data_IF_515482381257
#
_entry.id   IF_515482381257
#
_cell.length_a   1.000
_cell.length_b   1.000
_cell.length_c   1.000
_cell.angle_alpha   90.00
_cell.angle_beta   90.00
_cell.angle_gamma   90.00
#
_symmetry.space_group_name_H-M   'P 1'
#
loop_
_entity.id
_entity.type
_entity.pdbx_description
1 polymer ?
#
# COMPACT_ATOMS: atom_id res chain seq x y z
N UNK A 1 16.56 -1.41 -3.13
CA UNK A 1 15.38 -0.70 -2.85
C UNK A 1 14.61 -2.08 -3.77
N UNK A 2 13.35 -2.42 -2.43
CA UNK A 2 12.02 -2.67 -3.08
C UNK A 2 10.66 -2.41 -3.27
N UNK A 3 10.50 -3.17 -5.38
CA UNK A 3 9.09 -2.23 -5.42
C UNK A 3 8.27 -3.52 -5.54
N UNK A 4 7.13 -3.06 -5.42
CA UNK A 4 5.73 -4.09 -5.70
C UNK A 4 5.12 -3.38 -6.94
N UNK A 5 5.21 -4.33 -8.23
CA UNK A 5 5.02 -4.12 -9.37
C UNK A 5 2.83 -4.08 -10.08
N UNK A 6 2.37 -3.29 -10.49
CA UNK A 6 0.76 -3.51 -10.39
C UNK A 6 0.95 -4.55 -10.95
N UNK A 7 0.99 -5.68 -11.70
CA UNK A 7 1.14 -7.13 -12.51
C UNK A 7 1.94 -7.50 -11.70
N UNK A 8 1.32 -9.19 -11.27
CA UNK A 8 2.33 -9.99 -11.14
C UNK A 8 2.30 -10.89 -9.81
N UNK A 9 3.25 -11.51 -9.33
CA UNK A 9 3.13 -12.08 -7.78
C UNK A 9 4.69 -11.96 -7.61
N UNK A 10 5.17 -11.56 -7.65
CA UNK A 10 6.83 -11.01 -7.32
C UNK A 10 6.97 -9.63 -7.17
N UNK A 11 8.06 -9.47 -5.81
CA UNK A 11 8.88 -7.91 -5.77
C UNK A 11 9.56 -8.34 -6.92
N UNK A 12 10.11 -6.97 -7.22
CA UNK A 12 11.68 -6.90 -7.44
C UNK A 12 12.55 -5.74 -6.73
N UNK A 13 13.66 -6.44 -6.79
CA UNK A 13 14.98 -5.67 -6.28
C UNK A 13 15.59 -4.88 -6.74
N UNK A 14 15.66 -4.07 -6.73
CA UNK A 14 17.23 -2.68 -6.95
C UNK A 14 18.10 -2.59 -5.94
N UNK A 15 18.83 -2.49 -6.91
CA UNK A 15 20.89 -2.16 -6.51
C UNK A 15 20.53 -0.63 -6.79
N UNK A 16 21.35 -0.14 -5.88
CA UNK A 16 21.60 1.58 -6.15
C UNK A 16 22.84 1.44 -6.80
N UNK A 17 22.93 2.18 -8.27
CA UNK A 17 23.89 2.03 -8.98
C UNK A 17 25.11 3.25 -8.66
N UNK A 18 26.49 3.47 -9.10
CA UNK A 18 27.21 4.85 -9.58
C UNK A 18 26.62 5.88 -9.60
N UNK A 19 25.76 6.24 -10.37
CA UNK A 19 25.22 7.06 -10.66
C UNK A 19 24.14 7.67 -9.82
N UNK A 20 23.69 6.90 -8.41
CA UNK A 20 23.02 7.12 -7.75
C UNK A 20 21.54 6.70 -8.12
N UNK A 21 21.32 6.25 -9.39
CA UNK A 21 19.87 5.21 -10.04
C UNK A 21 19.76 4.06 -9.28
N UNK A 22 18.41 3.53 -9.50
CA UNK A 22 18.80 2.44 -8.81
C UNK A 22 18.29 1.66 -10.34
N UNK A 23 19.14 -0.12 -10.05
CA UNK A 23 18.87 -0.75 -11.23
C UNK A 23 18.82 -1.93 -11.05
N UNK A 24 19.65 -3.07 -12.22
CA UNK A 24 19.86 -4.41 -11.86
C UNK A 24 18.56 -5.57 -11.13
N UNK A 25 17.76 -5.22 -11.31
CA UNK A 25 16.33 -5.81 -11.39
C UNK A 25 16.94 -6.96 -11.07
N UNK A 26 16.13 -7.67 -10.37
CA UNK A 26 16.08 -9.26 -9.56
C UNK A 26 14.55 -9.38 -9.08
N UNK A 27 13.84 -9.78 -9.83
CA UNK A 27 12.58 -10.48 -9.56
C UNK A 27 12.53 -11.39 -8.26
N UNK A 28 11.67 -11.34 -6.99
CA UNK A 28 11.51 -12.20 -5.96
C UNK A 28 10.06 -12.57 -6.33
N UNK A 29 9.91 -13.91 -6.46
CA UNK A 29 8.58 -14.17 -6.07
C UNK A 29 8.35 -14.62 -4.82
N UNK A 30 6.90 -14.42 -4.80
CA UNK A 30 6.55 -14.16 -3.43
C UNK A 30 6.06 -15.26 -2.75
N UNK A 31 5.75 -16.51 -4.17
CA UNK A 31 5.23 -17.95 -3.85
C UNK A 31 6.79 -18.61 -3.50
N UNK A 32 8.19 -18.08 -3.68
CA UNK A 32 8.77 -18.59 -3.64
C UNK A 32 9.06 -18.56 -1.69
N UNK A 33 8.80 -17.62 -0.67
CA UNK A 33 8.52 -17.29 0.46
C UNK A 33 8.04 -17.82 1.45
N UNK A 34 6.45 -17.58 0.55
CA UNK A 34 4.94 -18.07 1.30
C UNK A 34 4.04 -18.65 0.75
N UNK A 35 3.33 -19.43 0.92
CA UNK A 35 2.20 -20.12 0.60
C UNK A 35 1.23 -18.97 0.51
N UNK A 36 0.77 -18.71 -0.77
CA UNK A 36 -0.05 -17.71 -1.77
C UNK A 36 -1.66 -18.69 -1.92
N UNK A 37 -2.40 -17.82 -1.37
CA UNK A 37 -3.87 -17.72 -1.83
C UNK A 37 -3.72 -18.53 -3.52
N UNK A 38 -4.11 -19.54 -3.90
CA UNK A 38 -4.71 -19.74 -5.42
C UNK A 38 -3.19 -20.36 -6.10
N UNK A 39 -3.15 -19.67 -7.09
CA UNK A 39 -1.95 -20.55 -7.96
C UNK A 39 -0.59 -20.08 -7.92
N UNK A 40 0.78 -20.50 -7.91
CA UNK A 40 1.73 -19.71 -7.39
C UNK A 40 2.07 -18.44 -8.60
N UNK A 41 1.40 -18.49 -9.71
CA UNK A 41 1.49 -17.83 -10.72
C UNK A 41 0.49 -16.53 -10.70
N UNK A 42 -0.50 -16.42 -9.76
CA UNK A 42 -1.76 -15.73 -9.75
C UNK A 42 -1.44 -14.52 -9.27
N UNK A 43 -2.08 -13.49 -9.88
CA UNK A 43 -1.75 -12.44 -10.04
C UNK A 43 -1.98 -11.92 -8.07
N UNK A 44 -0.95 -11.29 -7.36
CA UNK A 44 -1.24 -10.92 -6.08
C UNK A 44 -1.43 -9.52 -5.88
N UNK A 45 -1.20 -8.33 -6.80
CA UNK A 45 -1.90 -7.27 -6.83
C UNK A 45 -1.01 -6.72 -5.50
N UNK A 46 0.32 -6.36 -5.33
CA UNK A 46 0.94 -6.04 -4.33
C UNK A 46 0.49 -4.52 -4.30
N UNK A 47 -0.50 -3.95 -3.03
CA UNK A 47 -0.40 -2.83 -3.27
C UNK A 47 0.25 -1.87 -2.57
N UNK A 48 0.94 -2.38 -1.13
CA UNK A 48 1.45 -1.79 -0.15
C UNK A 48 2.94 -3.09 0.78
N UNK A 49 3.80 -2.46 0.96
CA UNK A 49 5.42 -2.98 1.19
C UNK A 49 5.77 -2.25 2.36
N UNK A 50 6.49 -2.90 4.03
CA UNK A 50 6.96 -2.15 4.48
C UNK A 50 8.03 -3.06 5.08
N UNK A 51 9.44 -2.51 5.17
CA UNK A 51 11.02 -3.32 5.94
C UNK A 51 10.41 -3.03 7.52
N UNK A 52 10.24 -3.67 8.40
CA UNK A 52 10.31 -3.60 9.97
C UNK A 52 11.64 -3.99 9.97
N UNK A 53 12.63 -3.17 10.76
CA UNK A 53 14.10 -3.57 10.96
C UNK A 53 14.99 -3.00 10.14
N UNK A 54 15.38 -4.23 9.38
CA UNK A 54 16.77 -3.58 8.44
C UNK A 54 16.22 -4.33 7.01
N UNK A 55 16.87 -4.19 5.52
CA UNK A 55 16.99 -4.67 4.71
C UNK A 55 17.86 -6.43 4.91
N UNK A 56 18.47 -6.19 6.11
CA UNK A 56 19.96 -7.17 5.80
C UNK A 56 19.37 -8.10 6.86
N UNK A 57 18.39 -8.07 7.58
CA UNK A 57 17.77 -8.59 9.23
C UNK A 57 16.43 -8.80 9.46
N UNK A 58 16.16 -8.12 8.97
CA UNK A 58 14.35 -7.92 9.33
C UNK A 58 12.85 -8.28 8.49
N UNK A 59 12.17 -7.79 8.63
CA UNK A 59 10.81 -8.22 8.61
C UNK A 59 10.22 -7.60 7.38
N UNK A 60 10.18 -7.90 6.48
CA UNK A 60 9.23 -7.38 4.66
C UNK A 60 7.64 -7.73 4.98
N UNK A 61 6.55 -6.90 5.25
CA UNK A 61 5.39 -7.01 5.57
C UNK A 61 4.81 -6.68 3.71
N UNK A 62 4.20 -7.36 3.51
CA UNK A 62 3.16 -7.42 1.99
C UNK A 62 1.84 -7.47 1.72
N UNK A 63 0.84 -6.64 1.70
CA UNK A 63 -0.71 -6.43 1.36
C UNK A 63 -0.99 -6.27 -0.09
N UNK A 64 -2.01 -7.42 -0.50
CA UNK A 64 -2.62 -6.67 -1.35
C UNK A 64 -3.69 -6.53 -1.43
N UNK A 65 -5.18 -5.84 -2.68
CA UNK A 65 -6.15 -4.66 -2.55
C UNK A 65 -6.98 -5.42 -1.11
N UNK A 66 -7.36 -6.64 -1.62
CA UNK A 66 -8.44 -7.28 -0.51
C UNK A 66 -9.68 -7.10 -1.15
N UNK A 67 -9.75 -6.01 -2.09
CA UNK A 67 -10.76 -5.31 -2.79
C UNK A 67 -11.84 -6.57 -3.19
N UNK A 68 -12.78 -5.89 -3.67
CA UNK A 68 -13.66 -6.28 -4.84
C UNK A 68 -13.60 -5.22 -6.37
N UNK A 69 -13.82 -6.35 -7.18
CA UNK A 69 -13.51 -5.29 -8.45
C UNK A 69 -14.58 -5.18 -9.13
N UNK A 70 -15.03 -3.77 -10.14
CA UNK A 70 -16.15 -4.24 -10.84
C UNK A 70 -15.48 -4.37 -12.41
N UNK A 71 -15.77 -5.02 -13.64
CA UNK A 71 -15.37 -4.86 -14.96
C UNK A 71 -14.70 -3.83 -15.88
N UNK A 72 -13.57 -3.83 -15.93
CA UNK A 72 -13.21 -2.04 -16.62
C UNK A 72 -14.08 -2.05 -17.86
N UNK A 73 -14.64 -0.96 -18.73
CA UNK A 73 -14.98 -0.44 -19.75
C UNK A 73 -13.45 0.18 -20.23
N UNK A 74 -12.97 -0.84 -21.21
CA UNK A 74 -12.19 -0.46 -22.49
C UNK A 74 -12.34 0.52 -23.14
N UNK A 75 -11.38 1.68 -24.03
CA UNK A 75 -12.25 2.54 -24.75
C UNK A 75 -12.75 1.67 -26.11
N UNK A 76 -11.88 0.60 -26.56
CA UNK A 76 -12.75 -0.33 -27.88
C UNK A 76 -13.83 -0.98 -27.26
N UNK A 77 -14.44 -0.64 -26.25
CA UNK A 77 -15.66 -1.41 -25.83
C UNK A 77 -16.95 -1.45 -26.24
N UNK A 78 -17.51 -2.40 -27.09
CA UNK A 78 -18.54 -1.70 -28.25
C UNK A 78 -19.76 -1.13 -26.50
N UNK A 79 -20.60 -0.20 -27.46
CA UNK A 79 -21.93 0.48 -26.42
C UNK A 79 -23.02 -0.35 -25.80
N UNK A 80 -23.14 -1.33 -26.95
CA UNK A 80 -24.41 -2.41 -26.57
C UNK A 80 -23.43 -3.38 -25.26
N UNK A 81 -22.19 -3.41 -24.95
CA UNK A 81 -21.62 -4.23 -23.87
C UNK A 81 -21.39 -3.25 -22.36
N UNK A 82 -21.31 -2.35 -22.60
CA UNK A 82 -21.17 -1.77 -21.53
C UNK A 82 -22.15 -1.93 -20.55
N UNK A 83 -22.97 -1.72 -20.32
CA UNK A 83 -23.91 -2.02 -19.48
C UNK A 83 -23.67 -3.19 -18.82
N UNK A 84 -23.71 -4.84 -19.19
CA UNK A 84 -22.93 -6.17 -18.81
C UNK A 84 -21.75 -6.18 -18.15
N UNK A 85 -20.95 -4.91 -18.57
CA UNK A 85 -19.51 -4.82 -18.36
C UNK A 85 -19.79 -3.89 -16.56
N UNK A 86 -20.22 -3.21 -16.52
CA UNK A 86 -20.43 -2.55 -15.60
C UNK A 86 -21.28 -3.42 -14.54
N UNK A 87 -21.66 -4.13 -14.83
CA UNK A 87 -23.14 -4.75 -13.86
C UNK A 87 -21.88 -6.30 -13.01
N UNK A 88 -20.70 -6.50 -14.10
CA UNK A 88 -20.15 -7.71 -13.57
C UNK A 88 -18.98 -7.30 -12.13
N UNK A 89 -19.02 -8.55 -11.61
CA UNK A 89 -18.10 -8.17 -9.90
C UNK A 89 -17.53 -9.35 -9.87
N UNK A 90 -16.60 -9.10 -9.81
CA UNK A 90 -15.35 -10.19 -9.66
C UNK A 90 -14.42 -10.32 -8.24
N UNK A 91 -14.33 -10.86 -6.95
CA UNK A 91 -14.23 -11.06 -6.05
C UNK A 91 -12.28 -12.04 -6.41
N UNK A 92 -11.41 -11.40 -5.83
CA UNK A 92 -10.06 -11.69 -6.48
C UNK A 92 -9.40 -12.52 -5.29
N UNK A 93 -9.53 -13.70 -4.98
CA UNK A 93 -9.22 -14.29 -3.52
C UNK A 93 -7.60 -14.37 -3.68
N UNK A 94 -7.04 -14.45 -4.50
CA UNK A 94 -5.48 -14.75 -4.70
C UNK A 94 -4.72 -12.78 -4.31
N UNK A 95 -5.68 -11.95 -4.39
CA UNK A 95 -5.46 -10.39 -3.78
C UNK A 95 -5.71 -10.26 -2.33
N UNK A 96 -5.97 -11.38 -1.74
CA UNK A 96 -6.50 -11.38 -0.13
C UNK A 96 -5.17 -11.42 0.55
N UNK A 97 -3.74 -11.09 -0.18
CA UNK A 97 -2.85 -11.30 1.25
C UNK A 97 -2.35 -10.52 1.98
N UNK A 98 -2.13 -10.73 3.07
CA UNK A 98 -1.51 -9.84 4.13
C UNK A 98 -0.08 -10.85 4.85
N UNK A 99 1.01 -10.69 4.45
CA UNK A 99 2.31 -11.82 4.63
C UNK A 99 3.64 -10.40 5.69
N UNK A 100 4.43 -11.38 6.14
CA UNK A 100 4.95 -11.21 7.14
C UNK A 100 6.70 -12.00 6.07
N UNK A 101 7.32 -11.73 5.91
CA UNK A 101 8.94 -12.36 5.06
C UNK A 101 10.01 -12.12 5.59
N UNK A 102 10.61 -13.18 6.77
CA UNK A 102 11.83 -12.92 7.11
C UNK A 102 12.77 -12.31 5.98
N UNK A 103 13.92 -11.23 5.68
CA UNK A 103 14.67 -11.12 5.43
C UNK A 103 16.07 -11.66 5.54
N UNK A 104 16.91 -11.91 4.51
CA UNK A 104 18.41 -11.71 4.65
C UNK A 104 18.75 -11.14 3.31
N UNK A 105 19.59 -10.30 3.42
CA UNK A 105 20.80 -9.55 2.39
C UNK A 105 19.64 -9.06 1.30
N UNK A 106 18.74 -8.60 1.90
CA UNK A 106 17.84 -7.84 1.18
C UNK A 106 16.74 -8.96 0.11
N UNK A 107 16.32 -10.00 0.83
CA UNK A 107 15.97 -10.71 -0.25
C UNK A 107 14.68 -11.41 0.91
N UNK A 108 13.46 -11.87 0.24
CA UNK A 108 12.90 -12.85 1.25
C UNK A 108 13.71 -14.47 1.54
N UNK A 109 13.13 -14.88 3.14
CA UNK A 109 13.91 -16.29 2.96
C UNK A 109 13.13 -17.32 2.41
N UNK A 110 13.16 -18.70 1.62
CA UNK A 110 12.53 -19.06 1.09
C UNK A 110 11.72 -19.94 1.99
N UNK A 111 10.10 -20.25 2.02
CA UNK A 111 9.78 -20.96 2.80
C UNK A 111 9.64 -20.50 4.64
N UNK A 112 10.44 -19.66 4.81
CA UNK A 112 10.11 -18.67 6.32
C UNK A 112 8.86 -17.60 6.41
N UNK A 113 8.21 -17.38 4.91
CA UNK A 113 6.96 -16.36 5.31
C UNK A 113 5.93 -16.97 6.31
N UNK A 114 5.08 -15.77 6.61
CA UNK A 114 3.87 -16.26 7.40
C UNK A 114 2.82 -15.47 6.75
N UNK A 115 1.73 -15.91 6.04
CA UNK A 115 0.00 -14.92 6.27
C UNK A 115 -0.73 -15.13 6.69
N UNK A 116 -1.16 -13.91 6.97
CA UNK A 116 -3.01 -14.06 7.34
C UNK A 116 -4.13 -15.28 6.19
N UNK A 117 -5.22 -16.16 7.09
CA UNK A 117 -5.61 -16.47 6.29
C UNK A 117 -6.54 -15.49 5.64
N UNK A 118 -7.05 -16.59 4.33
CA UNK A 118 -8.39 -15.64 3.79
C UNK A 118 -9.82 -15.36 4.38
N UNK A 119 -10.28 -14.94 3.61
CA UNK A 119 -11.26 -15.23 4.21
C UNK A 119 -12.44 -15.43 5.38
N UNK A 120 -12.50 -16.19 6.36
CA UNK A 120 -13.99 -15.58 7.86
C UNK A 120 -12.69 -15.93 8.48
N UNK A 121 -11.42 -16.37 8.30
CA UNK A 121 -10.36 -16.38 9.64
C UNK A 121 -9.72 -15.19 9.18
N UNK A 122 -9.22 -14.28 8.28
CA UNK A 122 -8.69 -13.56 7.73
C UNK A 122 -9.11 -12.09 8.28
N UNK A 123 -8.66 -11.07 7.57
CA UNK A 123 -9.29 -9.66 7.57
C UNK A 123 -10.07 -9.07 6.82
N UNK A 124 -10.73 -9.76 5.75
CA UNK A 124 -12.19 -10.01 5.63
C UNK A 124 -13.28 -10.43 6.71
N UNK A 125 -13.03 -11.32 6.93
CA UNK A 125 -13.98 -11.99 7.63
C UNK A 125 -14.22 -11.21 9.05
N UNK A 126 -12.96 -10.53 9.84
CA UNK A 126 -12.74 -9.72 11.26
C UNK A 126 -13.57 -8.66 10.95
N UNK A 127 -13.97 -8.10 9.14
CA UNK A 127 -14.46 -7.10 9.22
C UNK A 127 -16.19 -7.50 8.86
N UNK A 128 -16.24 -8.63 8.89
CA UNK A 128 -17.72 -8.77 8.33
C UNK A 128 -18.84 -8.20 8.81
N UNK A 129 -19.15 -8.29 9.77
CA UNK A 129 -19.52 -7.85 11.04
C UNK A 129 -19.99 -5.78 11.61
N UNK A 130 -18.94 -5.72 10.91
CA UNK A 130 -17.93 -4.46 11.54
C UNK A 130 -19.36 -3.40 11.10
N UNK A 131 -20.16 -2.62 12.32
CA UNK A 131 -21.37 -1.59 11.88
C UNK A 131 -20.90 -0.78 10.52
N UNK A 132 -19.11 0.04 10.39
CA UNK A 132 -18.86 1.11 9.82
C UNK A 132 -18.41 0.29 8.38
N UNK A 133 -17.48 -0.38 8.39
CA UNK A 133 -16.92 -1.32 7.27
C UNK A 133 -17.46 -2.09 6.55
N UNK A 134 -18.59 -3.13 7.02
CA UNK A 134 -18.93 -4.62 6.87
C UNK A 134 -19.82 -4.09 5.74
N UNK A 135 -20.43 -2.98 5.62
CA UNK A 135 -21.74 -3.13 4.33
C UNK A 135 -20.42 -2.63 2.70
N UNK A 136 -19.32 -2.32 3.22
CA UNK A 136 -18.48 -1.86 1.92
C UNK A 136 -17.48 -2.77 1.52
N UNK A 137 -17.22 -4.07 2.22
CA UNK A 137 -16.77 -5.58 1.99
C UNK A 137 -16.90 -6.04 0.71
N UNK A 138 -18.39 -5.66 -0.28
CA UNK A 138 -18.88 -5.85 -1.14
C UNK A 138 -18.73 -5.09 -2.32
N UNK A 139 -18.77 -3.61 -1.92
CA UNK A 139 -18.60 -2.77 -2.60
C UNK A 139 -17.20 -2.59 -3.85
N UNK A 140 -17.17 -2.43 -4.99
CA UNK A 140 -15.56 -2.63 -5.99
C UNK A 140 -14.90 -1.75 -5.33
N UNK A 141 -13.56 -1.85 -5.25
CA UNK A 141 -12.53 -0.52 -4.70
C UNK A 141 -12.79 0.57 -5.21
N UNK A 142 -12.90 0.78 -6.47
CA UNK A 142 -12.82 1.76 -7.45
C UNK A 142 -14.36 2.24 -7.53
N UNK A 143 -14.88 1.81 -6.58
CA UNK A 143 -16.66 2.40 -6.68
C UNK A 143 -16.64 3.09 -4.58
N UNK A 144 -15.16 3.61 -4.27
CA UNK A 144 -15.21 3.51 -2.67
C UNK A 144 -15.43 2.69 -1.58
N UNK A 145 -15.70 1.00 -1.97
CA UNK A 145 -15.37 0.21 -1.33
C UNK A 145 -14.28 0.08 -0.91
N UNK A 146 -14.43 -1.14 -0.28
CA UNK A 146 -13.03 -1.75 0.84
C UNK A 146 -11.53 -1.92 -0.02
N UNK A 147 -10.59 -1.13 0.27
CA UNK A 147 -9.43 -1.35 -0.69
C UNK A 147 -8.47 -1.32 0.19
N UNK A 148 -7.34 -1.97 0.58
CA UNK A 148 -5.97 -1.38 0.73
C UNK A 148 -5.13 -1.29 0.04
N UNK A 149 -4.28 -0.28 0.70
CA UNK A 149 -3.19 0.36 0.10
C UNK A 149 -1.60 0.37 0.10
N UNK A 150 -2.44 1.54 1.26
CA UNK A 150 -1.16 1.90 2.19
C UNK A 150 -0.40 0.54 3.58
N UNK A 151 0.43 0.82 3.54
CA UNK A 151 1.10 -0.65 4.86
C UNK A 151 2.31 0.17 6.04
N UNK A 152 2.13 0.31 6.96
CA UNK A 152 3.31 0.61 7.33
C UNK A 152 3.56 -0.22 9.48
N UNK A 153 4.36 -1.56 9.53
CA UNK A 153 4.57 -2.16 10.51
C UNK A 153 5.82 -1.49 11.50
N UNK A 154 4.57 -1.52 12.61
CA UNK A 154 5.43 -0.36 13.96
C UNK A 154 6.31 -1.08 15.07
N UNK A 155 6.83 -0.60 15.32
CA UNK A 155 8.46 -0.86 15.98
C UNK A 155 9.51 -1.94 15.80
N UNK A 156 9.86 -2.46 16.22
CA UNK A 156 11.08 -3.82 16.33
C UNK A 156 10.26 -4.62 16.10
N UNK A 157 10.61 -5.50 15.30
CA UNK A 157 10.25 -7.00 15.09
C UNK A 157 10.26 -7.85 16.39
N UNK A 158 8.71 -8.33 16.48
CA UNK A 158 8.53 -8.78 17.70
C UNK A 158 7.13 -10.17 17.48
N UNK A 159 7.37 -10.75 18.35
CA UNK A 159 6.66 -12.05 18.04
C UNK A 159 5.20 -11.65 18.11
N UNK A 160 4.28 -10.43 18.07
CA UNK A 160 3.33 -9.77 18.35
C UNK A 160 3.53 -8.12 17.53
N UNK A 161 3.08 -8.23 15.97
CA UNK A 161 3.70 -6.67 15.39
C UNK A 161 2.38 -5.99 15.24
N UNK A 162 2.34 -4.55 15.53
CA UNK A 162 1.27 -3.87 15.16
C UNK A 162 1.49 -3.18 14.10
N UNK A 163 0.61 -3.90 12.67
CA UNK A 163 0.79 -3.72 11.23
C UNK A 163 -0.67 -2.60 11.44
N UNK A 164 -0.22 -1.16 10.58
CA UNK A 164 -1.28 -0.22 10.21
C UNK A 164 -1.52 -0.23 8.09
N UNK A 165 -2.92 -0.86 8.06
CA UNK A 165 -3.42 -0.60 6.60
C UNK A 165 -4.12 0.54 6.67
N UNK A 166 -3.95 1.44 5.42
CA UNK A 166 -4.37 2.56 4.81
C UNK A 166 -5.61 2.27 3.87
N UNK A 167 -6.56 2.66 4.38
CA UNK A 167 -7.70 2.31 3.61
C UNK A 167 -7.91 3.68 1.55
N UNK A 168 -7.72 2.71 0.82
CA UNK A 168 -7.87 4.17 -0.21
C UNK A 168 -9.50 3.90 0.05
N UNK A 169 -10.14 3.08 0.19
CA UNK A 169 -11.66 3.04 0.47
C UNK A 169 -12.10 2.23 0.97
N UNK A 170 -13.28 2.44 1.79
CA UNK A 170 -14.07 3.53 1.99
C UNK A 170 -13.00 4.65 2.67
N UNK A 171 -13.85 5.79 2.08
CA UNK A 171 -13.81 7.20 2.70
C UNK A 171 -15.60 7.54 3.49
N UNK A 172 -15.47 7.49 4.55
CA UNK A 172 -16.74 8.15 5.18
C UNK A 172 -17.22 9.07 5.90
N UNK A 173 -18.50 9.59 4.88
CA UNK A 173 -18.49 10.94 4.72
C UNK A 173 -17.71 12.19 4.76
N UNK A 174 -16.72 11.74 4.23
CA UNK A 174 -14.94 12.70 4.17
C UNK A 174 -13.42 11.89 5.02
N UNK A 175 -14.17 11.29 5.83
CA UNK A 175 -13.07 10.72 6.72
C UNK A 175 -12.57 9.70 6.49
N UNK A 176 -11.50 9.24 5.85
CA UNK A 176 -10.28 8.29 5.69
C UNK A 176 -10.46 7.19 7.00
N UNK A 177 -10.03 6.03 6.47
CA UNK A 177 -9.45 4.96 7.50
C UNK A 177 -8.42 4.35 7.26
N UNK A 178 -7.85 4.27 8.73
CA UNK A 178 -6.91 3.56 8.78
C UNK A 178 -7.34 2.34 9.53
N UNK A 179 -6.32 1.01 9.84
CA UNK A 179 -6.88 0.19 10.34
C UNK A 179 -5.71 -0.76 11.16
N UNK A 180 -5.34 -0.39 12.84
CA UNK A 180 -4.60 -0.97 13.35
C UNK A 180 -4.88 -2.65 13.60
N UNK A 181 -3.58 -3.29 13.33
CA UNK A 181 -3.75 -4.87 13.44
C UNK A 181 -2.67 -5.03 14.23
N UNK A 182 -3.12 -6.40 15.46
CA UNK A 182 -1.99 -6.75 16.09
C UNK A 182 -2.35 -8.14 15.60
N UNK A 183 -0.82 -8.55 15.02
CA UNK A 183 -0.63 -9.92 14.29
C UNK A 183 0.52 -10.42 15.08
N UNK A 184 0.38 -11.33 15.29
CA UNK A 184 1.38 -12.86 15.66
C UNK A 184 1.62 -14.55 14.99
N UNK A 185 1.98 -14.90 15.50
CA UNK A 185 1.83 -16.50 14.89
C UNK A 185 0.77 -17.26 14.85
N UNK A 186 0.35 -18.02 14.38
CA UNK A 186 -1.11 -18.32 13.66
C UNK A 186 -0.94 -20.10 14.58
N UNK A 187 -1.53 -20.96 14.49
CA UNK A 187 -1.81 -22.14 15.04
C UNK A 187 -0.72 -23.04 14.34
N UNK A 188 -0.63 -22.72 12.90
CA UNK A 188 -0.31 -23.60 11.88
C UNK A 188 1.09 -23.02 11.38
N UNK A 189 1.97 -23.83 11.28
CA UNK A 189 3.43 -22.85 10.53
C UNK A 189 3.08 -22.30 9.22
N UNK A 190 3.56 -20.98 8.85
CA UNK A 190 3.28 -20.48 7.83
C UNK A 190 2.16 -19.34 8.07
N UNK A 191 1.25 -19.41 9.02
CA UNK A 191 0.05 -19.01 9.49
C UNK A 191 0.11 -17.86 10.03
N UNK A 192 -0.31 -16.36 10.07
CA UNK A 192 -0.29 -15.43 10.92
C UNK A 192 -1.88 -15.27 11.72
N UNK A 193 -1.72 -14.90 12.98
CA UNK A 193 -2.81 -15.08 13.39
C UNK A 193 -3.35 -13.34 14.26
N UNK A 194 -4.88 -12.68 13.66
CA UNK A 194 -5.29 -11.43 14.06
C UNK A 194 -5.55 -11.68 15.38
N UNK A 195 -4.88 -10.52 16.23
CA UNK A 195 -5.11 -10.93 17.66
C UNK A 195 -6.13 -9.55 18.16
N UNK A 196 -6.55 -8.21 17.16
CA UNK A 196 -7.68 -7.43 17.23
C UNK A 196 -7.33 -6.64 15.84
N UNK A 197 -8.25 -5.53 15.68
CA UNK A 197 -8.15 -4.52 14.96
C UNK A 197 -9.16 -3.61 15.45
N UNK A 198 -8.39 -2.26 15.19
CA UNK A 198 -8.62 -1.08 15.71
C UNK A 198 -8.69 -0.27 14.48
N UNK A 199 -10.32 0.43 14.62
CA UNK A 199 -10.32 1.49 13.66
C UNK A 199 -10.08 3.05 14.24
N UNK A 200 -9.29 3.42 12.99
CA UNK A 200 -8.92 4.85 13.36
C UNK A 200 -9.28 5.57 11.66
N UNK A 201 -10.23 6.74 12.38
CA UNK A 201 -10.44 7.68 11.34
C UNK A 201 -9.49 9.07 11.35
N UNK A 202 -9.20 9.63 9.92
CA UNK A 202 -8.45 10.75 9.73
C UNK A 202 -9.18 11.73 9.13
N UNK A 203 -9.64 12.75 8.44
CA UNK A 203 -9.73 13.63 8.20
C UNK A 203 -8.77 14.66 6.84
N UNK A 204 -8.53 13.50 5.77
CA UNK A 204 -7.92 13.92 4.66
C UNK A 204 -8.70 14.92 3.77
N UNK A 205 -9.82 15.30 3.91
CA UNK A 205 -10.72 16.06 3.26
C UNK A 205 -11.16 15.69 2.06
N UNK A 206 -11.67 14.41 2.60
CA UNK A 206 -12.26 13.72 1.74
C UNK A 206 -11.73 12.62 0.79
N UNK A 207 -10.24 12.76 0.98
CA UNK A 207 -9.51 11.62 0.25
C UNK A 207 -9.09 9.94 1.06
N UNK A 208 -8.66 9.05 0.30
CA UNK A 208 -8.72 7.82 0.60
C UNK A 208 -6.58 7.85 1.37
N UNK A 209 -6.61 6.88 1.69
CA UNK A 209 -4.76 6.51 1.98
C UNK A 209 -4.67 5.66 0.69
N UNK A 210 -3.22 6.14 -0.09
CA UNK A 210 -2.84 5.53 -1.15
C UNK A 210 -1.10 5.02 -0.70
N UNK A 211 -0.89 5.38 0.62
CA UNK A 211 -0.11 4.64 0.77
C UNK A 211 0.48 5.39 1.98
N UNK A 212 1.72 4.79 2.90
CA UNK A 212 1.96 4.99 4.36
C UNK A 212 3.74 5.16 4.14
N UNK A 213 4.41 5.86 5.04
CA UNK A 213 5.88 5.53 4.83
C UNK A 213 5.87 6.15 6.37
N UNK A 214 6.77 5.32 7.18
CA UNK A 214 7.48 5.78 8.38
C UNK A 214 8.38 6.49 8.06
N UNK A 215 8.79 8.09 9.24
CA UNK A 215 9.52 8.61 9.09
C UNK A 215 10.24 9.06 10.66
N UNK A 216 11.07 8.54 10.86
CA UNK A 216 11.55 8.05 12.76
C UNK A 216 10.07 7.35 13.31
N UNK A 217 9.79 8.44 13.82
CA UNK A 217 8.25 7.97 15.13
C UNK A 217 6.45 8.92 14.43
N UNK A 218 7.28 9.90 13.15
CA UNK A 218 6.31 10.15 12.53
C UNK A 218 5.57 9.07 11.25
N UNK A 219 4.42 9.15 11.03
CA UNK A 219 3.99 8.59 9.73
C UNK A 219 3.45 9.66 8.56
N UNK A 220 4.24 9.19 7.93
CA UNK A 220 3.26 9.73 6.07
C UNK A 220 2.20 9.17 5.70
N UNK A 221 1.58 9.85 5.19
CA UNK A 221 0.20 9.23 4.58
C UNK A 221 0.18 9.83 2.94
N UNK A 222 -0.06 9.38 2.09
CA UNK A 222 -0.22 9.61 0.58
C UNK A 222 -1.07 9.73 0.51
N UNK A 223 -2.05 10.77 0.53
CA UNK A 223 -3.56 10.72 -0.10
C UNK A 223 -4.29 10.81 -1.04
N UNK A 224 -4.84 10.89 -1.24
CA UNK A 224 -5.77 10.81 -2.96
C UNK A 224 -7.17 10.29 -3.15
N UNK A 225 -7.54 10.19 -3.80
CA UNK A 225 -8.75 9.98 -5.09
C UNK A 225 -9.33 8.74 -4.41
N UNK A 226 -10.63 8.32 -3.93
CA UNK A 226 -10.69 6.67 -3.82
C UNK A 226 -11.49 6.25 -5.10
N UNK A 227 -11.58 7.12 -6.18
CA UNK A 227 -12.17 6.89 -7.43
C UNK A 227 -11.19 7.11 -8.74
N UNK A 228 -11.52 6.82 -9.84
CA UNK A 228 -10.77 6.97 -11.01
C UNK A 228 -10.28 8.79 -11.16
N UNK A 229 -10.32 9.59 -10.41
CA UNK A 229 -9.85 11.12 -10.41
C UNK A 229 -9.05 11.29 -10.11
N UNK A 230 -7.85 12.22 -10.99
CA UNK A 230 -6.19 12.15 -10.60
C UNK A 230 -5.73 13.24 -9.68
N UNK A 231 -7.20 13.73 -8.79
CA UNK A 231 -6.46 14.78 -8.35
C UNK A 231 -7.47 15.24 -7.07
N UNK A 232 -7.27 15.98 -5.88
CA UNK A 232 -6.33 16.37 -5.53
C UNK A 232 -5.22 15.27 -4.94
N UNK A 233 -4.10 15.39 -4.95
CA UNK A 233 -3.27 14.51 -4.13
C UNK A 233 -2.16 14.84 -2.94
N UNK A 234 -1.57 14.92 -2.26
CA UNK A 234 -0.99 15.32 -1.32
C UNK A 234 0.04 14.27 -0.13
N UNK A 235 1.65 14.68 0.19
CA UNK A 235 1.51 13.85 1.55
C UNK A 235 1.33 14.99 2.98
N UNK A 236 0.63 14.06 3.98
CA UNK A 236 0.82 14.65 4.86
C UNK A 236 1.39 13.93 5.82
N UNK A 237 1.83 14.82 7.16
CA UNK A 237 2.37 13.94 8.47
C UNK A 237 1.73 13.56 9.78
N UNK A 238 1.28 12.54 10.22
CA UNK A 238 1.20 12.44 11.71
C UNK A 238 1.91 12.25 12.52
N UNK A 239 2.29 13.23 13.78
CA UNK A 239 3.33 13.05 14.26
C UNK A 239 3.29 12.14 14.94
N UNK A 240 4.29 11.35 15.67
CA UNK A 240 4.05 10.28 16.49
C UNK A 240 3.42 8.95 16.28
N UNK A 241 2.90 9.04 15.25
CA UNK A 241 1.90 8.31 14.75
C UNK A 241 2.54 6.86 14.33
N UNK A 242 4.02 6.49 14.24
CA UNK A 242 4.57 5.27 13.96
C UNK A 242 4.74 4.71 15.18
N UNK A 243 4.39 5.35 16.32
CA UNK A 243 4.73 4.79 17.78
C UNK A 243 3.87 3.94 18.12
N UNK A 244 3.70 2.48 18.40
CA UNK A 244 2.65 1.46 18.82
C UNK A 244 1.95 1.80 19.49
N UNK A 245 0.69 2.48 19.29
CA UNK A 245 -0.14 2.57 19.95
C UNK A 245 -0.16 3.96 20.09
N UNK A 246 0.38 4.92 19.44
CA UNK A 246 -0.14 6.25 19.83
C UNK A 246 -0.60 7.02 18.76
N UNK A 247 -0.84 6.38 17.99
CA UNK A 247 -1.97 6.55 17.01
C UNK A 247 -3.62 6.79 17.55
N UNK A 248 -3.96 8.32 17.64
CA UNK A 248 -5.40 8.18 17.83
C UNK A 248 -6.89 7.52 17.40
N UNK A 249 -7.99 7.33 17.92
CA UNK A 249 -9.11 6.66 17.24
C UNK A 249 -9.60 8.00 15.91
N UNK A 250 -9.43 9.11 16.16
CA UNK A 250 -9.63 10.48 15.78
C UNK A 250 -8.97 11.42 15.18
N UNK A 251 -8.46 11.59 14.21
CA UNK A 251 -7.29 12.73 13.14
C UNK A 251 -7.83 13.76 12.58
N UNK A 252 -7.83 15.09 13.02
CA UNK A 252 -8.43 15.87 12.83
C UNK A 252 -7.76 16.65 11.51
N UNK A 253 -8.03 17.08 10.35
CA UNK A 253 -7.14 18.20 9.31
C UNK A 253 -6.29 18.92 10.20
N UNK A 254 -6.83 19.51 11.37
CA UNK A 254 -5.97 20.46 12.08
C UNK A 254 -4.64 19.98 12.76
N UNK A 255 -4.80 18.90 12.98
CA UNK A 255 -3.80 17.72 13.40
C UNK A 255 -2.44 17.37 12.83
N UNK A 256 -2.95 17.53 11.27
CA UNK A 256 -1.93 17.12 10.17
C UNK A 256 -1.03 18.33 9.63
N UNK A 257 0.42 17.81 9.52
CA UNK A 257 1.05 18.95 8.21
C UNK A 257 1.29 18.50 7.30
N UNK A 258 0.77 19.34 6.47
CA UNK A 258 1.13 19.27 5.00
C UNK A 258 2.54 19.11 4.54
N UNK A 259 3.20 18.27 4.21
CA UNK A 259 4.27 18.17 3.54
C UNK A 259 4.50 18.54 2.10
N UNK A 260 3.05 18.10 0.98
CA UNK A 260 3.52 18.38 0.16
C UNK A 260 2.13 18.33 -0.25
N UNK A 261 2.02 19.09 -1.47
CA UNK A 261 0.91 18.98 -2.68
C UNK A 261 1.54 18.27 -4.16
N UNK A 262 0.88 17.45 -4.24
CA UNK A 262 1.67 16.77 -5.64
C UNK A 262 0.86 17.48 -6.91
N UNK A 263 1.16 17.47 -7.65
CA UNK A 263 0.00 18.26 -9.16
C UNK A 263 0.45 17.21 -9.87
N UNK A 264 -0.33 15.96 -9.86
CA UNK A 264 -0.60 14.88 -11.16
C UNK A 264 -1.39 15.60 -12.51
N UNK A 265 -0.87 14.99 -13.77
CA UNK A 265 -1.24 15.52 -14.93
C UNK A 265 -2.80 14.94 -14.60
N UNK A 266 -4.06 15.74 -15.84
CA UNK A 266 -5.13 15.04 -16.20
C UNK A 266 -4.93 13.68 -16.81
N UNK A 267 -5.21 12.72 -15.91
CA UNK A 267 -4.69 10.83 -16.45
C UNK A 267 -3.81 10.67 -16.20
N UNK A 268 -2.76 11.31 -15.79
CA UNK A 268 -1.62 10.88 -15.73
C UNK A 268 -0.95 11.12 -14.56
N UNK A 269 0.59 10.59 -14.31
CA UNK A 269 1.58 10.78 -13.37
C UNK A 269 0.41 10.74 -11.54
N UNK A 270 -0.47 9.94 -11.56
CA UNK A 270 -1.46 9.07 -10.03
C UNK A 270 -0.35 8.63 -9.35
N UNK A 271 -0.11 9.76 -7.92
CA UNK A 271 0.55 9.23 -7.05
C UNK A 271 0.08 7.73 -6.45
N UNK A 272 1.03 7.02 -6.06
CA UNK A 272 0.52 5.38 -6.07
C UNK A 272 1.37 4.86 -5.13
N UNK A 273 2.63 5.23 -4.57
CA UNK A 273 3.62 4.47 -3.92
C UNK A 273 4.98 6.10 -3.29
N UNK A 274 4.86 5.79 -1.92
CA UNK A 274 6.24 6.88 -1.21
C UNK A 274 6.92 6.07 -0.58
N UNK A 275 8.33 6.38 -0.58
CA UNK A 275 9.53 5.43 0.64
C UNK A 275 10.33 6.90 0.77
N UNK A 276 10.52 6.71 1.48
CA UNK A 276 11.94 7.21 2.37
C UNK A 276 13.36 6.84 1.81
N UNK A 277 14.12 7.80 1.09
CA UNK A 277 15.50 7.57 0.78
C UNK A 277 16.55 8.37 1.18
N UNK A 278 17.19 7.82 1.75
CA UNK A 278 18.40 8.95 3.15
C UNK A 278 17.63 9.38 4.02
N UNK A 279 18.40 10.54 4.34
CA UNK A 279 17.98 10.94 5.75
C UNK A 279 16.90 12.00 5.70
N UNK A 280 16.67 12.70 4.41
CA UNK A 280 15.43 14.04 4.39
C UNK A 280 14.90 13.99 2.72
N UNK A 281 14.41 12.52 2.41
CA UNK A 281 14.38 12.96 1.01
C UNK A 281 12.71 11.57 0.98
N UNK A 282 12.03 11.95 0.29
CA UNK A 282 10.65 11.05 0.05
C UNK A 282 11.05 10.73 -1.99
N UNK A 283 10.72 9.79 -1.85
CA UNK A 283 10.44 9.37 -3.11
C UNK A 283 9.14 8.88 -3.64
N UNK A 284 8.49 9.89 -4.68
CA UNK A 284 7.41 9.47 -4.98
C UNK A 284 6.57 8.68 -6.44
N UNK A 285 6.33 7.06 -6.59
CA UNK A 285 5.82 7.05 -7.72
C UNK A 285 4.48 6.91 -8.14
N UNK A 286 4.43 6.31 -9.33
CA UNK A 286 2.92 7.45 -10.22
C UNK A 286 2.49 6.03 -10.98
N UNK A 287 1.22 5.63 -10.95
CA UNK A 287 0.59 4.86 -11.68
C UNK A 287 0.44 5.95 -13.14
N UNK A 288 0.67 5.07 -14.19
CA UNK A 288 0.18 5.90 -15.63
C UNK A 288 0.95 6.83 -15.60
N UNK A 289 2.60 6.79 -15.50
CA UNK A 289 3.32 7.73 -15.59
C UNK A 289 3.32 8.23 -16.88
N UNK A 290 3.63 9.90 -17.18
CA UNK A 290 3.35 10.78 -18.64
C UNK A 290 4.53 10.24 -19.48
N UNK A 291 4.31 10.33 -20.40
CA UNK A 291 5.28 9.91 -21.43
C UNK A 291 6.56 10.39 -21.38
N UNK A 292 7.09 11.28 -21.24
CA UNK A 292 8.34 11.53 -20.69
C UNK A 292 9.17 11.66 -19.23
N UNK A 293 8.41 10.78 -18.50
CA UNK A 293 8.55 10.05 -17.28
C UNK A 293 9.28 8.33 -17.46
N UNK A 294 8.99 7.85 -18.80
CA UNK A 294 8.63 6.62 -19.10
C UNK A 294 10.08 6.49 -20.26
N UNK A 295 11.04 5.54 -20.00
CA UNK A 295 12.50 5.17 -20.56
C UNK A 295 12.23 4.34 -21.13
N UNK A 296 13.37 3.85 -22.16
CA UNK A 296 12.92 2.07 -22.63
C UNK A 296 13.21 0.92 -21.61
N UNK A 297 13.46 1.20 -20.71
CA UNK A 297 14.22 0.14 -19.63
C UNK A 297 13.64 0.84 -17.86
N UNK A 298 13.69 2.29 -18.21
CA UNK A 298 13.09 2.92 -17.22
C UNK A 298 11.65 3.64 -16.51
N UNK A 299 11.67 4.21 -15.43
CA UNK A 299 10.51 4.94 -15.02
C UNK A 299 11.10 6.19 -14.39
N UNK A 300 10.67 7.29 -14.19
CA UNK A 300 10.78 8.39 -13.46
C UNK A 300 10.19 8.88 -12.20
N UNK A 301 10.42 8.80 -10.57
CA UNK A 301 10.04 9.17 -9.76
C UNK A 301 9.93 10.47 -9.97
N UNK A 302 9.42 11.59 -8.50
CA UNK A 302 9.59 12.32 -8.18
C UNK A 302 10.32 12.30 -6.85
N UNK A 303 11.83 13.05 -6.44
CA UNK A 303 12.39 12.74 -5.26
C UNK A 303 11.57 14.59 -4.27
N UNK A 304 11.74 14.21 -3.35
CA UNK A 304 11.32 15.73 -2.97
C UNK A 304 12.35 15.43 -1.53
N UNK A 305 12.78 16.62 -1.00
CA UNK A 305 13.59 16.57 -0.31
C UNK A 305 13.51 18.14 0.92
N UNK A 306 13.67 18.12 2.25
CA UNK A 306 13.60 19.13 3.08
C UNK A 306 12.31 18.79 3.47
N UNK A 307 12.14 17.29 4.13
CA UNK A 307 10.96 16.94 4.80
C UNK A 307 10.61 17.92 6.00
N UNK A 308 11.49 18.17 6.81
CA UNK A 308 11.30 19.23 7.91
C UNK A 308 10.78 20.41 8.01
N UNK A 309 11.34 21.04 6.84
CA UNK A 309 10.97 22.96 6.41
C UNK A 309 9.99 23.00 5.34
N UNK A 310 9.38 22.37 4.97
CA UNK A 310 8.51 22.27 3.72
C UNK A 310 9.28 21.74 2.13
N UNK A 311 8.58 20.62 1.95
CA UNK A 311 9.77 20.03 0.81
C UNK A 311 9.68 20.84 -0.59
N UNK A 312 10.26 20.75 -0.99
CA UNK A 312 10.87 21.34 -2.49
C UNK A 312 10.79 20.12 -3.11
N UNK A 313 10.29 19.78 -4.63
CA UNK A 313 10.05 19.42 -5.62
C UNK A 313 11.96 19.58 -5.81
N UNK A 314 12.64 18.47 -5.86
CA UNK A 314 14.02 18.90 -6.29
C UNK A 314 14.70 18.13 -7.41
N UNK A 315 14.59 17.10 -7.84
CA UNK A 315 14.78 16.09 -8.73
C UNK A 315 13.98 15.12 -9.40
N UNK A 316 13.64 15.07 -10.57
CA UNK A 316 13.34 13.72 -11.01
C UNK A 316 14.27 12.64 -11.08
N UNK A 317 13.75 11.52 -10.59
CA UNK A 317 14.72 10.13 -10.05
C UNK A 317 14.45 9.07 -10.53
N UNK A 318 15.29 8.57 -11.58
CA UNK A 318 15.17 7.31 -12.44
C UNK A 318 15.03 6.06 -12.09
N UNK A 319 14.24 4.57 -12.10
CA UNK A 319 14.34 3.82 -11.52
C UNK A 319 14.03 2.89 -12.48
#
# INVERSE_FOLDING_TARGET
MLLAPDEGAALVRLTRLADGSWGDPVELPLADAVDLPGDPDDEVDVEGIDVQGSLRDGLLWVTGSHSVRRKRVKRHTPPSEVLDRLARLSAEKPRRVLARLPIADGRPVLGAGARLPSGKRGLVGALADDEHLGPFLRIPGKDNGFDVEGLAALGDPAEVTTVLLGLRGPVLRGWAVLLRLELGPGEDPGELALRSVAKHVVDLGGLGVRDLARDGDDLLVLAGPTMVLSRPARVLRLRGAAVPGALPEVVFARDLDTVCELAPGDGEDHPEAIAIVGEDSLLVLHDSPAPDRVGAHSVQGDLLTGLGRGAAPAARFVV
#
